data_IF_642136867377
#
_entry.id   IF_642136867377
#
_cell.length_a   1.000
_cell.length_b   1.000
_cell.length_c   1.000
_cell.angle_alpha   90.00
_cell.angle_beta   90.00
_cell.angle_gamma   90.00
#
_symmetry.space_group_name_H-M   'P 1'
#
loop_
_entity.id
_entity.type
_entity.pdbx_description
1 polymer ?
#
# COMPACT_ATOMS: atom_id res chain seq x y z
N UNK A 1 -9.63 15.24 -16.56
CA UNK A 1 -11.33 14.32 -16.15
C UNK A 1 -10.51 13.96 -14.22
N UNK A 2 -11.34 14.33 -13.47
CA UNK A 2 -11.04 13.65 -11.83
C UNK A 2 -11.22 11.89 -12.20
N UNK A 3 -10.25 11.67 -11.39
CA UNK A 3 -10.89 10.10 -11.00
C UNK A 3 -12.12 9.73 -10.78
N UNK A 4 -12.87 10.55 -9.88
CA UNK A 4 -14.25 10.80 -8.80
C UNK A 4 -14.94 11.91 -9.33
N UNK A 5 -16.04 11.03 -9.10
CA UNK A 5 -17.04 12.61 -9.54
C UNK A 5 -16.69 13.55 -8.78
N UNK A 6 -16.92 14.70 -9.20
CA UNK A 6 -17.04 16.28 -8.82
C UNK A 6 -15.54 16.90 -9.28
N UNK A 7 -15.14 17.93 -8.52
CA UNK A 7 -14.04 18.36 -8.94
C UNK A 7 -13.29 18.27 -7.75
N UNK A 8 -11.76 19.14 -7.83
CA UNK A 8 -10.49 18.68 -7.21
C UNK A 8 -10.81 18.89 -5.55
N UNK A 9 -11.68 19.99 -5.22
CA UNK A 9 -12.47 19.91 -4.18
C UNK A 9 -13.08 19.03 -3.37
N UNK A 10 -14.16 18.03 -4.34
CA UNK A 10 -14.43 16.89 -3.80
C UNK A 10 -13.60 16.29 -2.84
N UNK A 11 -14.39 15.61 -1.42
CA UNK A 11 -13.58 15.24 -0.76
C UNK A 11 -12.42 13.70 -1.07
N UNK A 12 -13.21 13.03 -2.06
CA UNK A 12 -12.24 12.04 -2.32
C UNK A 12 -11.28 11.91 -3.44
N UNK A 13 -11.20 12.88 -4.36
CA UNK A 13 -10.28 13.81 -5.09
C UNK A 13 -9.05 14.57 -4.66
N UNK A 14 -9.85 15.76 -3.88
CA UNK A 14 -8.59 15.75 -2.52
C UNK A 14 -8.08 14.74 -1.86
N UNK A 15 -8.65 13.99 -1.26
CA UNK A 15 -7.96 13.19 -0.56
C UNK A 15 -6.60 12.17 -1.22
N UNK A 16 -7.04 12.18 -2.38
CA UNK A 16 -5.94 11.28 -3.34
C UNK A 16 -5.03 12.28 -3.77
N UNK A 17 -5.32 13.83 -4.08
CA UNK A 17 -4.10 14.59 -4.37
C UNK A 17 -3.61 14.54 -3.34
N UNK A 18 -3.49 14.85 -1.89
CA UNK A 18 -3.24 14.79 -0.32
C UNK A 18 -2.17 13.65 -0.75
N UNK A 19 -2.60 12.33 -0.74
CA UNK A 19 -1.83 11.16 -0.43
C UNK A 19 -0.86 11.07 -1.89
N UNK A 20 -1.08 11.31 -3.17
CA UNK A 20 -0.35 12.04 -4.33
C UNK A 20 0.78 12.31 -3.57
N UNK A 21 0.77 14.10 -3.16
CA UNK A 21 1.60 14.93 -2.50
C UNK A 21 2.04 14.32 -2.19
N UNK A 22 1.88 13.78 -0.87
CA UNK A 22 2.81 12.96 0.47
C UNK A 22 3.71 12.34 -0.04
N UNK A 23 3.62 11.18 -1.07
CA UNK A 23 3.88 10.41 -1.40
C UNK A 23 5.24 11.28 -2.68
N UNK A 24 5.32 12.46 -2.92
CA UNK A 24 5.86 13.02 -3.56
C UNK A 24 6.72 14.04 -2.74
N UNK A 25 6.42 14.53 -1.83
CA UNK A 25 7.28 14.67 -0.64
C UNK A 25 8.48 13.49 -0.27
N UNK A 26 7.61 12.36 0.08
CA UNK A 26 8.67 11.41 0.45
C UNK A 26 9.55 11.07 -0.21
N UNK A 27 9.23 10.91 -1.64
CA UNK A 27 10.11 10.39 -2.45
C UNK A 27 11.25 11.54 -3.17
N UNK A 28 11.45 12.74 -2.98
CA UNK A 28 12.58 13.72 -2.67
C UNK A 28 13.37 13.91 -1.66
N UNK A 29 12.70 13.60 -0.64
CA UNK A 29 12.66 13.44 1.00
C UNK A 29 13.89 11.94 1.50
N UNK A 30 13.87 11.12 0.46
CA UNK A 30 14.57 9.70 0.52
C UNK A 30 15.70 9.89 0.80
N UNK A 31 16.72 10.96 0.27
CA UNK A 31 18.06 11.01 0.52
C UNK A 31 18.22 11.91 1.64
N UNK A 32 17.71 12.37 2.10
CA UNK A 32 17.41 13.53 3.52
C UNK A 32 17.39 12.29 4.80
N UNK A 33 18.30 12.76 6.33
CA UNK A 33 18.22 12.03 7.15
C UNK A 33 17.12 11.97 7.30
N UNK A 34 16.36 10.99 8.42
CA UNK A 34 15.78 10.83 9.17
C UNK A 34 14.83 11.10 9.51
N UNK A 35 13.70 12.31 9.31
CA UNK A 35 13.35 13.57 10.37
C UNK A 35 11.69 12.63 10.82
N UNK A 36 10.97 13.45 11.86
CA UNK A 36 9.94 13.29 11.74
C UNK A 36 8.57 13.31 10.67
N UNK A 37 9.08 14.82 9.80
CA UNK A 37 8.03 15.07 8.77
C UNK A 37 7.98 14.12 7.67
N UNK A 38 9.66 13.55 7.08
CA UNK A 38 9.75 12.63 6.18
C UNK A 38 8.62 11.05 6.72
N UNK A 39 8.96 10.62 8.01
CA UNK A 39 7.87 9.75 8.80
C UNK A 39 6.46 10.01 8.76
N UNK A 40 5.87 10.76 8.83
CA UNK A 40 4.52 11.57 8.68
C UNK A 40 4.30 11.38 7.22
N UNK A 41 4.98 12.10 6.46
CA UNK A 41 4.83 11.96 4.66
C UNK A 41 4.86 11.01 4.13
N UNK A 42 5.17 9.54 4.49
CA UNK A 42 5.48 8.35 4.16
C UNK A 42 3.86 7.28 4.65
N UNK A 43 4.07 7.78 5.98
CA UNK A 43 2.40 7.22 6.54
C UNK A 43 1.24 7.34 5.89
N UNK A 44 1.50 9.23 5.83
CA UNK A 44 0.22 9.85 5.57
C UNK A 44 -0.38 9.87 3.95
N UNK A 45 1.21 9.47 3.15
CA UNK A 45 0.48 8.48 1.63
C UNK A 45 -0.14 7.69 2.00
N UNK A 46 -0.06 6.27 2.55
CA UNK A 46 -0.54 5.33 2.48
C UNK A 46 -1.94 5.45 3.27
N UNK A 47 -2.09 6.21 4.41
CA UNK A 47 -3.18 6.53 5.51
C UNK A 47 -4.33 7.47 4.40
N UNK A 48 -4.11 8.45 3.80
CA UNK A 48 -4.71 8.76 2.88
C UNK A 48 -5.80 7.31 1.58
N UNK A 49 -5.05 6.81 1.14
CA UNK A 49 -5.32 5.72 0.58
C UNK A 49 -6.81 4.66 1.41
N UNK A 50 -6.24 4.76 2.32
CA UNK A 50 -6.88 3.91 3.28
C UNK A 50 -8.21 4.38 3.64
N UNK A 51 -8.33 5.53 4.15
CA UNK A 51 -9.37 6.78 3.82
C UNK A 51 -10.48 6.77 2.79
N UNK A 52 -9.31 7.27 1.58
CA UNK A 52 -10.63 7.38 0.18
C UNK A 52 -10.60 5.89 -0.07
N UNK A 53 -10.57 4.56 0.14
CA UNK A 53 -11.10 3.17 -0.04
C UNK A 53 -12.46 3.47 1.00
N UNK A 54 -12.51 3.86 2.18
CA UNK A 54 -13.53 4.04 2.90
C UNK A 54 -14.75 4.93 2.38
N UNK A 55 -14.32 5.94 1.75
CA UNK A 55 -15.43 7.03 1.02
C UNK A 55 -15.85 6.50 -0.38
N UNK A 56 -15.05 5.43 -1.22
CA UNK A 56 -15.99 5.02 -2.07
C UNK A 56 -16.70 3.90 -1.78
N UNK A 57 -17.09 3.38 -0.82
CA UNK A 57 -17.95 2.22 -0.52
C UNK A 57 -16.60 1.21 -0.91
N UNK A 58 -15.36 0.67 -0.84
CA UNK A 58 -14.70 -0.09 -1.56
C UNK A 58 -14.42 -0.99 -0.37
N UNK A 59 -13.78 -2.32 -0.40
CA UNK A 59 -13.74 -3.02 0.07
C UNK A 59 -13.10 -2.84 1.28
N UNK A 60 -14.08 -3.43 2.97
CA UNK A 60 -13.45 -3.68 3.78
C UNK A 60 -11.85 -3.88 3.86
N UNK A 61 -11.89 -5.13 4.14
CA UNK A 61 -10.59 -5.89 3.61
C UNK A 61 -9.00 -4.65 2.77
N UNK A 62 -9.60 -3.93 2.24
CA UNK A 62 -8.51 -3.08 1.31
C UNK A 62 -8.60 -1.94 2.31
N UNK A 63 -9.51 -1.04 3.23
CA UNK A 63 -8.86 -0.28 4.04
C UNK A 63 -8.59 -0.56 4.91
N UNK A 64 -8.71 -1.90 5.63
CA UNK A 64 -7.73 -2.05 6.91
C UNK A 64 -6.29 -2.73 6.68
N UNK A 65 -6.06 -3.63 5.16
CA UNK A 65 -4.73 -3.76 4.93
C UNK A 65 -4.20 -2.42 4.76
N UNK A 66 -4.47 -1.19 3.99
CA UNK A 66 -3.82 -0.13 3.83
C UNK A 66 -3.61 0.59 5.34
N UNK A 67 -4.20 0.46 6.39
CA UNK A 67 -4.45 1.20 7.39
C UNK A 67 -3.01 0.42 8.11
N UNK A 68 -3.03 -1.07 8.01
CA UNK A 68 -1.82 -1.59 9.04
C UNK A 68 -0.95 -1.42 7.97
N UNK A 69 -0.94 -1.68 6.55
CA UNK A 69 0.22 -0.66 6.18
C UNK A 69 1.22 0.58 6.24
N UNK A 70 0.31 1.74 6.55
CA UNK A 70 0.35 2.85 7.28
C UNK A 70 0.90 2.76 8.50
N UNK A 71 0.37 1.57 9.73
CA UNK A 71 1.01 1.42 10.33
C UNK A 71 2.44 1.27 10.64
N UNK A 72 2.50 -0.04 9.41
CA UNK A 72 3.91 -0.71 9.48
C UNK A 72 4.76 0.46 9.05
N UNK A 73 4.37 1.53 8.21
CA UNK A 73 5.06 2.66 8.04
C UNK A 73 5.89 3.65 9.43
N UNK A 74 5.11 3.63 10.06
CA UNK A 74 4.92 4.29 11.24
C UNK A 74 5.87 4.02 11.99
N UNK A 75 6.02 2.65 12.34
CA UNK A 75 6.72 2.08 13.06
C UNK A 75 8.42 1.64 12.46
N UNK A 76 8.19 1.37 11.10
CA UNK A 76 9.80 1.27 10.20
C UNK A 76 10.13 2.75 10.76
N UNK A 77 9.91 3.90 10.69
CA UNK A 77 10.12 5.19 10.77
C UNK A 77 10.95 5.72 12.48
N UNK A 78 10.53 4.84 13.44
CA UNK A 78 11.49 5.02 14.72
C UNK A 78 12.68 4.47 14.71
N UNK A 79 13.54 4.60 15.29
CA UNK A 79 14.72 3.65 15.71
C UNK A 79 14.59 2.78 16.61
N UNK A 80 15.54 1.58 16.16
CA UNK A 80 15.66 0.29 16.96
C UNK A 80 14.94 -0.88 16.21
N UNK A 81 15.16 -2.09 17.10
CA UNK A 81 14.77 -3.48 16.57
C UNK A 81 13.52 -3.58 16.86
N UNK A 82 13.13 -3.44 18.03
CA UNK A 82 11.14 -3.23 18.35
C UNK A 82 10.52 -2.67 17.74
N UNK A 83 10.88 -1.88 17.20
CA UNK A 83 10.03 -0.89 16.06
C UNK A 83 9.99 -1.47 14.65
N UNK A 84 11.77 -2.03 13.92
CA UNK A 84 11.88 -2.40 13.08
C UNK A 84 10.58 -3.89 12.80
N UNK A 85 10.96 -4.43 13.79
CA UNK A 85 9.98 -5.76 13.71
C UNK A 85 8.32 -5.71 14.11
N UNK A 86 8.17 -4.62 15.40
CA UNK A 86 6.71 -4.20 14.75
C UNK A 86 5.94 -3.44 13.51
N UNK A 87 6.86 -2.78 12.56
CA UNK A 87 6.49 -2.78 11.18
C UNK A 87 6.45 -3.69 10.49
N UNK A 88 7.95 -4.80 10.69
CA UNK A 88 7.41 -5.91 9.87
C UNK A 88 6.44 -7.01 10.32
N UNK A 89 5.89 -6.97 11.31
CA UNK A 89 4.54 -7.87 11.87
C UNK A 89 3.17 -6.54 11.00
N UNK A 90 3.25 -6.12 10.94
CA UNK A 90 2.29 -4.92 10.59
C UNK A 90 2.21 -5.25 9.33
N UNK A 91 3.27 -5.57 8.40
CA UNK A 91 3.36 -5.39 7.11
C UNK A 91 3.00 -6.78 6.38
N UNK A 92 3.47 -7.77 7.45
CA UNK A 92 2.59 -9.22 7.19
C UNK A 92 1.20 -9.17 7.50
N UNK A 93 0.62 -8.69 8.31
CA UNK A 93 -0.60 -8.79 8.84
C UNK A 93 -1.75 -7.69 7.67
N UNK A 94 -1.13 -7.18 7.21
CA UNK A 94 -1.56 -6.07 5.65
C UNK A 94 -1.33 -7.15 4.53
N UNK A 95 -0.55 -8.03 4.22
CA UNK A 95 -0.52 -8.72 3.07
C UNK A 95 -1.47 -10.18 3.13
N UNK A 96 -1.49 -10.54 4.52
CA UNK A 96 -2.55 -11.64 5.01
C UNK A 96 -4.12 -10.93 4.70
N UNK A 97 -4.13 -9.76 4.57
CA UNK A 97 -5.72 -9.30 4.27
C UNK A 97 -5.69 -8.50 2.59
N UNK A 98 -4.38 -8.20 2.42
CA UNK A 98 -4.54 -8.23 0.62
C UNK A 98 -4.55 -9.66 -0.23
N UNK A 99 -4.48 -10.92 0.76
CA UNK A 99 -4.26 -12.34 -0.35
C UNK A 99 -6.24 -12.20 -0.78
N UNK A 100 -6.64 -12.73 0.62
CA UNK A 100 -8.30 -12.81 0.30
C UNK A 100 -8.86 -11.29 -0.56
N UNK A 101 -8.11 -10.44 -0.69
CA UNK A 101 -9.16 -9.35 -1.14
C UNK A 101 -8.78 -9.46 -2.69
N UNK A 102 -7.27 -9.66 -2.95
CA UNK A 102 -7.44 -9.87 -4.51
C UNK A 102 -7.98 -11.01 -4.76
N UNK A 103 -8.10 -12.19 -4.48
CA UNK A 103 -8.44 -13.65 -4.70
C UNK A 103 -10.00 -13.41 -4.86
N UNK A 104 -10.91 -12.28 -3.95
CA UNK A 104 -12.19 -12.17 -4.41
C UNK A 104 -12.53 -11.15 -5.31
N UNK A 105 -11.62 -10.10 -6.07
CA UNK A 105 -11.68 -9.16 -6.54
C UNK A 105 -11.24 -9.35 -7.96
N UNK A 106 -10.44 -10.07 -8.14
CA UNK A 106 -9.61 -10.41 -9.19
C UNK A 106 -9.27 -11.90 -10.29
N UNK A 107 -10.69 -12.36 -9.87
CA UNK A 107 -10.78 -13.66 -10.62
C UNK A 107 -10.40 -14.91 -10.43
N UNK A 108 -9.53 -14.56 -8.82
CA UNK A 108 -9.17 -15.78 -8.33
C UNK A 108 -7.63 -16.44 -8.82
N UNK A 109 -7.78 -17.32 -9.12
CA UNK A 109 -6.52 -18.29 -9.65
C UNK A 109 -6.46 -18.55 -11.07
N UNK A 110 -7.77 -18.36 -11.84
CA UNK A 110 -8.39 -18.78 -13.13
C UNK A 110 -7.54 -17.72 -14.14
N UNK A 111 -7.29 -16.72 -13.40
CA UNK A 111 -6.55 -14.89 -13.93
C UNK A 111 -5.49 -15.54 -14.75
N UNK A 112 -4.58 -16.43 -13.85
CA UNK A 112 -3.16 -17.01 -14.02
C UNK A 112 -3.35 -18.04 -15.40
N UNK A 113 -4.23 -19.02 -15.58
CA UNK A 113 -4.53 -19.37 -16.75
C UNK A 113 -5.03 -18.73 -17.89
N UNK A 114 -5.66 -17.48 -17.86
CA UNK A 114 -6.42 -16.73 -19.11
C UNK A 114 -5.55 -16.33 -19.94
N UNK A 115 -4.25 -15.66 -19.88
CA UNK A 115 -2.66 -15.30 -20.06
C UNK A 115 -1.54 -15.72 -20.45
N UNK A 116 -1.30 -16.76 -21.14
CA UNK A 116 -0.03 -17.73 -20.87
C UNK A 116 1.25 -16.61 -20.69
N UNK A 117 0.71 -15.01 -20.88
CA UNK A 117 2.33 -14.49 -20.33
C UNK A 117 1.86 -13.81 -19.08
N UNK A 118 0.46 -13.84 -17.88
CA UNK A 118 0.09 -13.99 -17.02
C UNK A 118 0.83 -14.98 -15.88
N UNK A 119 0.98 -16.00 -16.28
CA UNK A 119 1.37 -17.56 -15.51
C UNK A 119 2.83 -17.40 -15.55
N UNK A 120 3.58 -16.71 -16.94
CA UNK A 120 4.91 -16.67 -16.83
C UNK A 120 5.10 -15.70 -16.16
N UNK A 121 5.08 -14.30 -15.74
CA UNK A 121 4.83 -13.51 -14.70
C UNK A 121 4.89 -13.74 -13.28
N UNK A 122 3.93 -15.00 -12.80
CA UNK A 122 3.17 -15.32 -11.83
C UNK A 122 4.83 -16.18 -11.50
N UNK A 123 4.83 -17.20 -12.02
CA UNK A 123 6.35 -17.89 -11.75
C UNK A 123 7.71 -17.40 -11.90
N UNK A 124 7.99 -16.44 -12.67
CA UNK A 124 8.96 -15.08 -12.09
C UNK A 124 9.17 -14.54 -10.81
N UNK A 125 7.91 -14.42 -10.37
CA UNK A 125 7.63 -13.83 -9.28
C UNK A 125 7.75 -14.36 -7.99
N UNK A 126 7.40 -16.07 -8.26
CA UNK A 126 7.14 -17.06 -7.03
C UNK A 126 9.34 -17.56 -7.47
N UNK A 127 9.75 -17.80 -8.36
CA UNK A 127 11.16 -17.72 -8.14
C UNK A 127 11.80 -16.98 -7.51
N UNK A 128 11.31 -15.51 -8.36
CA UNK A 128 12.40 -14.59 -7.40
C UNK A 128 12.49 -14.35 -5.67
N UNK A 129 11.07 -14.77 -5.26
CA UNK A 129 10.74 -14.83 -4.26
C UNK A 129 11.74 -16.17 -3.22
N UNK A 130 11.98 -17.37 -3.98
CA UNK A 130 12.74 -18.63 -3.43
C UNK A 130 14.32 -17.66 -3.64
N UNK A 131 14.45 -17.26 -4.42
CA UNK A 131 16.13 -16.81 -4.77
C UNK A 131 16.00 -15.60 -3.67
N UNK A 132 15.15 -15.01 -3.10
CA UNK A 132 15.59 -13.94 -2.31
C UNK A 132 15.27 -14.42 -0.88
N UNK A 133 14.69 -15.90 -0.49
CA UNK A 133 14.51 -16.70 0.86
C UNK A 133 15.74 -17.66 1.01
N UNK A 134 17.02 -18.00 -0.40
CA UNK A 134 18.29 -18.48 -0.36
C UNK A 134 19.53 -17.59 -0.39
#
# INVERSE_FOLDING_TARGET
>A
MMPFPGGIDANANATLVFSLVAAVIYAFTLNMPPSLARSAAKTLAVAMLAVLALMQGGPFLLAAALALSAVGDAFLSRDGERAFLGGLASFLTAHILYVPLFLQSGDGLDVLGSESWRGAIALAMAAFAIVMLA
#
